data_IF_186714939695
#
_entry.id   IF_186714939695
#
_cell.length_a   1.000
_cell.length_b   1.000
_cell.length_c   1.000
_cell.angle_alpha   90.00
_cell.angle_beta   90.00
_cell.angle_gamma   90.00
#
_symmetry.space_group_name_H-M   'P 1'
#
loop_
_entity.id
_entity.type
_entity.pdbx_description
1 polymer ?
#
# COMPACT_ATOMS: atom_id res chain seq x y z
N UNK A 1 44.41 7.81 27.90
CA UNK A 1 43.28 8.44 27.81
C UNK A 1 42.30 8.19 26.85
N UNK A 2 40.88 8.14 27.39
CA UNK A 2 39.96 7.75 26.87
C UNK A 2 39.01 8.68 26.30
N UNK A 3 38.80 8.57 24.63
CA UNK A 3 38.21 9.98 24.23
C UNK A 3 36.79 9.97 24.99
N UNK A 4 36.54 11.26 25.33
CA UNK A 4 34.81 11.03 25.64
C UNK A 4 34.51 12.65 24.79
N UNK A 5 33.28 11.39 24.41
CA UNK A 5 32.70 11.61 23.14
C UNK A 5 30.89 13.26 23.75
N UNK A 6 30.89 14.37 23.72
CA UNK A 6 30.00 14.97 24.43
C UNK A 6 28.95 15.34 22.92
N UNK A 7 27.87 14.67 23.47
CA UNK A 7 26.97 15.40 22.10
C UNK A 7 26.00 16.51 22.77
N UNK A 8 26.18 17.72 21.74
CA UNK A 8 25.36 18.25 21.89
C UNK A 8 24.04 18.87 21.70
N UNK A 9 23.12 18.56 22.01
CA UNK A 9 21.22 18.36 21.27
C UNK A 9 21.14 19.56 20.81
N UNK A 10 20.22 20.21 19.71
CA UNK A 10 19.51 21.14 20.04
C UNK A 10 18.41 20.38 19.71
N UNK A 11 17.14 21.59 19.93
CA UNK A 11 15.25 21.46 19.62
C UNK A 11 15.34 20.97 18.30
N UNK A 12 14.79 19.57 18.16
CA UNK A 12 14.65 18.61 17.00
C UNK A 12 16.01 17.09 17.18
N UNK A 13 17.05 17.71 17.32
CA UNK A 13 17.98 16.33 17.51
C UNK A 13 17.51 14.79 18.61
N UNK A 14 15.90 15.02 19.45
CA UNK A 14 15.60 14.30 20.13
C UNK A 14 14.34 13.89 20.33
N UNK A 15 13.97 12.81 19.60
CA UNK A 15 12.49 12.52 19.68
C UNK A 15 11.99 11.74 20.58
N UNK A 16 13.18 11.05 21.65
CA UNK A 16 12.76 10.65 22.82
C UNK A 16 12.81 8.69 22.51
N UNK A 17 13.25 8.41 21.13
CA UNK A 17 13.25 7.23 20.61
C UNK A 17 15.43 7.21 20.42
N UNK A 18 15.84 6.43 21.32
CA UNK A 18 17.18 5.64 21.24
C UNK A 18 18.03 6.70 20.90
N UNK A 19 19.42 6.36 20.58
CA UNK A 19 20.83 5.93 20.93
C UNK A 19 20.98 7.38 19.77
N UNK A 20 21.26 8.39 20.21
CA UNK A 20 21.97 9.44 19.34
C UNK A 20 23.26 9.52 18.62
N UNK A 21 23.93 9.93 17.57
CA UNK A 21 25.14 10.16 17.30
C UNK A 21 25.08 11.39 16.34
N UNK A 22 25.57 12.20 16.56
CA UNK A 22 25.38 13.67 16.24
C UNK A 22 26.50 14.70 15.67
N UNK A 23 26.97 15.25 14.56
CA UNK A 23 27.99 16.29 14.16
C UNK A 23 27.75 17.09 13.35
N UNK A 24 28.60 18.17 12.97
CA UNK A 24 28.52 18.79 11.74
C UNK A 24 28.59 18.18 10.29
N UNK A 25 29.96 17.21 10.38
CA UNK A 25 29.74 16.17 9.23
C UNK A 25 29.65 14.83 10.14
N UNK A 26 29.07 13.57 9.58
CA UNK A 26 29.50 12.44 9.68
C UNK A 26 30.12 11.67 8.51
N UNK A 27 31.16 10.83 8.57
CA UNK A 27 31.51 10.22 7.51
C UNK A 27 32.47 8.81 8.14
N UNK A 28 31.05 8.06 7.93
CA UNK A 28 31.25 6.95 8.57
C UNK A 28 31.86 5.70 7.26
N UNK A 29 32.80 4.74 7.86
CA UNK A 29 32.91 3.64 6.84
C UNK A 29 32.89 2.25 7.78
N UNK A 30 32.06 1.72 7.22
CA UNK A 30 32.27 -0.07 7.87
C UNK A 30 31.79 -1.13 7.29
N UNK A 31 31.97 -2.61 7.53
CA UNK A 31 31.36 -3.45 6.22
C UNK A 31 29.78 -3.67 6.57
N UNK A 32 29.15 -3.49 8.03
CA UNK A 32 27.90 -3.32 8.35
C UNK A 32 27.85 -2.33 9.55
N UNK A 33 26.50 -1.60 8.97
CA UNK A 33 26.13 -0.39 9.70
C UNK A 33 24.62 -1.16 10.29
N UNK A 34 24.07 -1.53 11.88
CA UNK A 34 22.82 -1.19 11.44
C UNK A 34 22.49 0.08 12.63
N UNK A 35 21.83 1.17 12.26
CA UNK A 35 20.99 2.47 12.85
C UNK A 35 19.38 1.62 13.20
N UNK A 36 19.45 1.90 14.63
CA UNK A 36 18.24 2.15 15.68
C UNK A 36 17.61 3.09 16.37
N UNK A 37 18.44 4.15 16.21
CA UNK A 37 18.40 5.63 16.76
C UNK A 37 18.55 6.55 15.16
N UNK A 38 19.20 7.80 16.04
CA UNK A 38 19.14 8.94 14.99
C UNK A 38 20.83 9.07 14.44
N UNK A 39 20.90 8.89 13.32
CA UNK A 39 22.53 9.98 12.51
C UNK A 39 22.49 11.03 12.31
N UNK A 40 22.79 11.95 12.52
CA UNK A 40 22.00 12.89 12.09
C UNK A 40 23.77 14.08 12.17
N UNK A 41 23.79 14.37 10.80
CA UNK A 41 24.91 15.15 10.34
C UNK A 41 24.24 16.12 9.92
N UNK A 42 24.76 17.29 10.88
CA UNK A 42 24.05 18.98 10.59
C UNK A 42 24.19 19.46 8.93
N UNK A 43 25.38 19.39 8.74
CA UNK A 43 26.06 19.73 7.32
C UNK A 43 25.87 18.42 5.86
N UNK A 44 26.58 16.76 6.66
CA UNK A 44 26.86 16.19 5.60
C UNK A 44 26.88 14.96 6.16
N UNK A 45 25.73 13.41 5.91
CA UNK A 45 26.02 12.37 6.62
C UNK A 45 26.22 11.76 5.25
N UNK A 46 27.59 10.99 5.40
CA UNK A 46 27.86 10.61 4.76
C UNK A 46 28.28 8.61 5.04
N UNK A 47 27.83 7.81 4.41
CA UNK A 47 27.64 6.67 5.33
C UNK A 47 28.46 5.65 3.74
N UNK A 48 29.15 4.73 4.30
CA UNK A 48 30.10 3.96 3.03
C UNK A 48 30.27 2.62 3.84
N UNK A 49 28.96 1.84 3.75
CA UNK A 49 29.15 0.10 4.13
C UNK A 49 29.20 -0.98 2.89
N UNK A 50 29.43 -2.07 3.79
CA UNK A 50 29.31 -3.32 2.67
C UNK A 50 27.73 -3.24 2.36
N UNK A 51 26.74 -3.48 4.08
CA UNK A 51 25.37 -3.69 3.94
C UNK A 51 25.03 -2.55 5.12
N UNK A 52 23.67 -1.96 4.93
CA UNK A 52 23.30 -0.91 6.16
C UNK A 52 21.98 -1.31 6.48
N UNK A 53 21.56 -1.72 7.60
CA UNK A 53 20.10 -1.76 8.10
C UNK A 53 19.96 0.02 8.86
N UNK A 54 19.01 0.35 8.56
CA UNK A 54 18.41 1.13 8.96
C UNK A 54 16.73 1.42 9.96
N UNK A 55 16.39 1.20 10.55
CA UNK A 55 15.49 0.82 11.45
C UNK A 55 15.12 2.16 11.92
N UNK A 56 16.28 3.20 12.14
CA UNK A 56 16.24 4.90 12.96
C UNK A 56 15.74 5.51 11.45
N UNK A 57 16.80 7.18 12.40
CA UNK A 57 16.78 8.20 11.43
C UNK A 57 18.05 8.05 10.94
N UNK A 58 18.36 9.12 9.79
CA UNK A 58 19.23 8.93 8.88
C UNK A 58 19.21 10.67 8.54
N UNK A 59 20.06 11.72 8.98
CA UNK A 59 19.48 13.08 8.50
C UNK A 59 20.71 14.28 8.25
N UNK A 60 20.27 14.77 7.35
CA UNK A 60 21.30 15.83 7.42
C UNK A 60 21.06 17.19 6.66
N UNK A 61 21.60 18.14 5.93
CA UNK A 61 21.76 19.05 5.46
C UNK A 61 21.97 18.25 3.18
N UNK A 62 23.02 17.29 3.74
CA UNK A 62 23.03 16.34 2.39
C UNK A 62 23.42 15.52 3.15
N UNK A 63 22.50 14.26 2.85
CA UNK A 63 22.76 12.32 3.47
C UNK A 63 23.25 12.10 2.06
N UNK A 64 24.35 10.89 1.97
CA UNK A 64 24.85 10.37 1.14
C UNK A 64 25.27 8.73 1.65
N UNK A 65 24.29 7.99 0.93
CA UNK A 65 24.74 6.63 1.76
C UNK A 65 25.19 5.72 0.35
N UNK A 66 26.13 4.94 0.18
CA UNK A 66 27.00 4.00 -0.79
C UNK A 66 26.95 2.39 0.15
N UNK A 67 26.68 1.79 -0.43
CA UNK A 67 26.29 0.33 0.01
C UNK A 67 27.03 -0.56 -1.35
N UNK A 68 27.78 -1.60 -0.44
CA UNK A 68 28.66 -2.41 -1.99
C UNK A 68 27.64 -3.61 -1.98
N UNK A 69 27.07 -3.77 -1.16
CA UNK A 69 25.65 -4.93 -1.11
C UNK A 69 24.37 -4.01 -0.37
N UNK A 70 23.63 -4.87 0.14
CA UNK A 70 22.11 -4.19 0.30
C UNK A 70 22.09 -3.05 1.53
N UNK A 71 21.04 -2.53 0.83
CA UNK A 71 20.65 -1.51 1.86
C UNK A 71 19.00 -1.60 2.49
N UNK A 72 18.83 -2.01 3.37
CA UNK A 72 17.70 -2.48 4.13
C UNK A 72 16.94 -1.13 5.33
N UNK A 73 15.91 -0.49 4.33
CA UNK A 73 15.74 0.79 5.40
C UNK A 73 13.93 0.12 5.90
N UNK A 74 13.75 -0.37 7.12
CA UNK A 74 12.76 -0.78 7.79
C UNK A 74 12.18 -0.20 8.58
N UNK A 75 10.97 0.45 8.22
CA UNK A 75 10.60 1.75 8.77
C UNK A 75 11.17 2.52 9.15
N UNK A 76 12.38 2.80 8.26
CA UNK A 76 13.60 3.97 8.77
C UNK A 76 12.96 5.25 7.80
N UNK A 77 14.11 6.29 8.67
CA UNK A 77 13.63 7.46 7.91
C UNK A 77 14.84 8.13 7.32
N UNK A 78 14.95 8.30 6.05
CA UNK A 78 16.25 9.24 5.86
C UNK A 78 15.99 10.32 5.13
N UNK A 79 16.08 11.67 5.67
CA UNK A 79 15.68 12.75 5.71
C UNK A 79 17.03 13.83 4.96
N UNK A 80 16.89 14.96 4.14
CA UNK A 80 17.95 15.41 3.93
C UNK A 80 17.31 16.92 3.43
N UNK A 81 17.74 17.97 3.43
CA UNK A 81 17.76 19.22 3.12
C UNK A 81 17.51 19.86 2.03
N UNK A 82 19.04 19.23 1.25
CA UNK A 82 19.24 19.55 -0.22
C UNK A 82 19.36 18.84 -1.31
N UNK A 83 20.15 17.63 -0.51
CA UNK A 83 20.52 16.37 -1.23
C UNK A 83 20.39 15.00 -0.56
N UNK A 84 19.53 14.14 -1.19
CA UNK A 84 19.72 12.43 -0.49
C UNK A 84 19.90 11.85 -1.86
N UNK A 85 21.44 11.10 -1.62
CA UNK A 85 22.19 10.26 -2.82
C UNK A 85 22.28 8.82 -2.29
N UNK A 86 21.47 7.79 -2.52
CA UNK A 86 21.69 6.38 -2.51
C UNK A 86 22.22 5.63 -3.44
N UNK A 87 23.32 5.18 -3.28
CA UNK A 87 24.31 4.08 -4.45
C UNK A 87 23.87 2.86 -3.57
N UNK A 88 23.53 2.25 -4.00
CA UNK A 88 23.13 0.87 -3.41
C UNK A 88 23.62 -0.40 -4.33
N UNK A 89 24.48 -1.24 -4.10
CA UNK A 89 25.48 -2.35 -4.97
C UNK A 89 24.43 -3.67 -5.13
N UNK A 90 23.75 -3.68 -4.53
CA UNK A 90 22.98 -4.48 -4.35
C UNK A 90 21.11 -4.57 -4.36
N UNK A 91 20.50 -4.77 -3.41
CA UNK A 91 19.10 -4.70 -3.37
C UNK A 91 18.76 -3.46 -2.30
N UNK A 92 17.79 -2.77 -2.54
CA UNK A 92 17.38 -1.16 -2.00
C UNK A 92 15.84 -1.87 -1.40
N UNK A 93 15.67 -2.14 -0.41
CA UNK A 93 14.59 -2.25 0.44
C UNK A 93 14.12 -1.28 1.63
N UNK A 94 12.87 -0.95 0.92
CA UNK A 94 12.45 0.56 1.62
C UNK A 94 11.12 -0.12 2.06
N UNK A 95 10.84 -0.06 3.20
CA UNK A 95 9.77 -1.40 3.46
C UNK A 95 8.80 -0.58 5.23
N UNK A 96 7.79 -0.21 4.77
CA UNK A 96 6.69 0.26 6.21
C UNK A 96 7.15 -0.89 7.50
N UNK A 97 6.76 -0.70 8.27
CA UNK A 97 6.50 -2.11 9.26
C UNK A 97 4.99 -1.72 9.83
N UNK A 98 4.59 -3.23 10.21
CA UNK A 98 3.37 -2.98 10.98
C UNK A 98 3.63 -3.32 12.37
N UNK A 99 2.21 -2.74 13.52
CA UNK A 99 1.93 -3.50 14.45
C UNK A 99 0.51 -4.41 14.85
N UNK A 100 0.85 -5.04 15.48
CA UNK A 100 -0.07 -5.89 15.48
C UNK A 100 -0.53 -6.30 17.47
N UNK A 101 -1.66 -5.82 17.72
CA UNK A 101 -2.30 -5.53 19.14
C UNK A 101 -3.23 -7.08 19.10
N UNK A 102 -3.51 -7.45 19.76
CA UNK A 102 -4.37 -8.33 20.31
C UNK A 102 -5.28 -8.41 21.43
N UNK A 103 -6.57 -8.47 21.59
CA UNK A 103 -7.17 -8.59 22.12
C UNK A 103 -8.02 -9.95 22.43
N UNK A 104 -7.63 -10.95 23.54
CA UNK A 104 -8.52 -11.85 23.80
C UNK A 104 -9.29 -11.76 25.10
N UNK A 105 -10.42 -11.40 25.21
CA UNK A 105 -11.25 -11.59 25.95
C UNK A 105 -12.72 -12.62 25.77
N UNK A 106 -13.39 -12.47 27.29
CA UNK A 106 -14.78 -14.01 27.01
C UNK A 106 -15.78 -13.46 26.13
N UNK A 107 -15.74 -13.92 24.78
CA UNK A 107 -16.76 -13.60 23.34
C UNK A 107 -16.47 -12.50 22.87
N UNK A 108 -15.16 -11.62 22.95
CA UNK A 108 -14.36 -11.08 22.02
C UNK A 108 -13.29 -11.73 21.89
N UNK A 109 -12.45 -11.73 20.86
CA UNK A 109 -11.22 -11.71 20.22
C UNK A 109 -11.16 -11.11 18.99
N UNK A 110 -10.30 -10.15 18.92
CA UNK A 110 -9.46 -9.22 17.90
C UNK A 110 -8.16 -9.17 17.99
N UNK A 111 -7.71 -9.42 16.84
CA UNK A 111 -6.11 -9.14 16.22
C UNK A 111 -6.47 -8.12 15.00
N UNK A 112 -5.82 -7.00 15.52
CA UNK A 112 -5.34 -6.14 14.99
C UNK A 112 -4.21 -5.46 14.47
N UNK A 113 -4.04 -5.56 13.16
CA UNK A 113 -2.69 -4.94 12.46
C UNK A 113 -2.72 -3.86 12.04
N UNK A 114 -2.47 -2.49 12.09
CA UNK A 114 -1.78 -1.28 11.52
C UNK A 114 -0.42 -1.29 11.17
N UNK A 115 -0.65 0.15 10.34
CA UNK A 115 0.59 0.58 10.00
C UNK A 115 1.46 0.57 11.33
N UNK A 116 2.74 0.45 11.44
CA UNK A 116 3.59 0.97 12.17
C UNK A 116 4.44 1.99 12.54
N UNK A 117 5.48 1.77 11.58
CA UNK A 117 6.18 2.79 11.34
C UNK A 117 6.23 3.17 9.09
N UNK A 118 5.85 4.15 8.83
CA UNK A 118 6.12 4.40 7.60
C UNK A 118 8.04 4.90 7.16
N UNK A 119 7.91 3.76 6.27
CA UNK A 119 9.71 4.10 5.95
C UNK A 119 9.59 5.07 4.91
N UNK A 120 10.51 6.44 4.97
CA UNK A 120 10.53 7.72 4.35
C UNK A 120 12.16 7.86 3.78
N UNK A 121 11.82 8.12 2.50
CA UNK A 121 13.17 8.74 1.95
C UNK A 121 12.35 10.27 1.77
N UNK A 122 13.41 11.86 2.05
CA UNK A 122 12.74 12.81 1.94
C UNK A 122 13.88 13.78 1.27
N UNK A 123 13.52 14.78 0.81
CA UNK A 123 14.23 15.86 0.61
C UNK A 123 13.62 17.00 0.71
N UNK A 124 13.25 17.62 1.84
CA UNK A 124 12.35 19.06 2.30
C UNK A 124 12.84 20.38 1.52
N UNK A 125 14.18 20.66 0.89
CA UNK A 125 14.86 22.25 0.63
C UNK A 125 13.84 21.97 -1.01
N UNK A 126 13.68 23.65 -0.80
CA UNK A 126 13.14 24.10 -2.49
C UNK A 126 14.05 23.69 -3.70
N UNK A 127 15.54 23.69 -3.20
CA UNK A 127 16.22 23.20 -4.44
C UNK A 127 16.42 21.54 -4.49
N UNK A 128 16.16 20.83 -3.33
CA UNK A 128 16.40 19.81 -3.03
C UNK A 128 15.99 18.39 -4.50
N UNK A 129 16.96 17.97 -4.08
CA UNK A 129 17.89 16.93 -4.97
C UNK A 129 17.63 15.45 -4.67
N UNK A 130 16.72 14.52 -5.35
CA UNK A 130 16.69 13.50 -4.88
C UNK A 130 16.97 12.06 -5.83
N UNK A 131 18.32 11.42 -5.31
CA UNK A 131 18.35 10.37 -6.36
C UNK A 131 18.62 8.75 -5.66
N UNK A 132 17.96 8.10 -6.03
CA UNK A 132 18.10 6.36 -5.84
C UNK A 132 18.53 5.52 -6.62
N UNK A 133 20.13 4.70 -6.46
CA UNK A 133 20.91 4.27 -7.69
C UNK A 133 20.48 2.79 -6.91
N UNK A 134 19.87 1.19 -7.72
CA UNK A 134 19.93 0.13 -7.00
C UNK A 134 19.96 -0.81 -7.89
N UNK A 135 20.50 -2.44 -7.62
CA UNK A 135 20.01 -3.25 -8.50
C UNK A 135 19.13 -4.08 -8.36
N UNK A 136 18.06 -4.14 -7.57
CA UNK A 136 16.93 -3.99 -7.54
C UNK A 136 16.27 -2.87 -6.60
N UNK A 137 14.90 -2.27 -6.46
CA UNK A 137 14.21 -1.40 -5.78
C UNK A 137 13.23 -2.38 -5.23
N UNK A 138 12.68 -2.44 -3.78
CA UNK A 138 11.51 -2.96 -3.47
C UNK A 138 11.29 -1.87 -2.16
N UNK A 139 10.22 -1.26 -2.44
CA UNK A 139 9.51 -0.32 -1.76
C UNK A 139 8.02 -0.94 -1.68
N UNK A 140 8.03 -1.02 -0.20
CA UNK A 140 6.29 -1.49 -0.23
C UNK A 140 5.92 -0.94 1.66
N UNK A 141 4.44 -0.08 1.05
CA UNK A 141 3.89 0.86 1.78
C UNK A 141 4.52 1.95 2.18
N UNK A 142 5.90 2.30 1.25
CA UNK A 142 7.09 3.25 1.38
C UNK A 142 7.15 4.74 0.54
N UNK A 143 7.42 5.45 1.19
CA UNK A 143 7.20 6.80 0.63
C UNK A 143 8.88 7.63 0.34
N UNK A 144 8.86 7.63 -0.74
CA UNK A 144 9.75 8.39 -1.65
C UNK A 144 9.90 9.78 -1.99
N UNK A 145 9.99 11.19 -1.59
CA UNK A 145 9.32 12.34 -1.79
C UNK A 145 10.65 13.12 -1.69
N UNK A 146 9.84 13.76 -2.41
CA UNK A 146 11.25 15.31 -3.07
C UNK A 146 10.04 16.87 -3.41
N UNK A 147 10.04 17.30 -1.39
CA UNK A 147 9.19 18.51 -1.79
C UNK A 147 10.04 19.48 -2.51
N UNK A 148 11.22 19.60 -3.17
CA UNK A 148 11.86 20.53 -3.53
C UNK A 148 11.61 20.45 -5.23
N UNK A 149 11.54 21.00 -5.97
CA UNK A 149 12.06 21.87 -7.08
C UNK A 149 12.95 21.00 -8.28
N UNK A 150 13.78 20.25 -7.84
CA UNK A 150 14.64 19.45 -8.17
C UNK A 150 14.56 18.10 -8.55
N UNK A 151 15.35 17.13 -9.28
CA UNK A 151 14.81 16.12 -9.99
C UNK A 151 15.15 15.19 -8.73
N UNK A 152 13.83 13.86 -9.03
CA UNK A 152 13.78 12.73 -8.18
C UNK A 152 14.48 11.62 -9.40
N UNK A 153 15.14 11.06 -8.95
CA UNK A 153 15.80 10.12 -9.82
C UNK A 153 15.77 8.88 -9.27
N UNK A 154 14.66 7.67 -9.58
CA UNK A 154 14.31 6.23 -8.83
C UNK A 154 15.28 5.61 -10.07
N UNK A 155 16.51 4.73 -9.87
CA UNK A 155 16.89 3.96 -10.78
C UNK A 155 17.19 2.34 -10.42
N UNK A 156 16.54 1.91 -11.02
CA UNK A 156 17.29 0.53 -10.64
C UNK A 156 17.82 -0.34 -12.06
N UNK A 157 18.81 -1.18 -11.58
CA UNK A 157 19.38 -1.67 -12.97
C UNK A 157 18.44 -2.80 -13.34
N UNK A 158 17.95 -3.73 -12.36
CA UNK A 158 16.66 -4.83 -12.70
C UNK A 158 15.22 -4.23 -12.47
N UNK A 159 14.71 -4.98 -11.03
CA UNK A 159 13.39 -4.83 -11.02
C UNK A 159 13.17 -3.50 -9.74
N UNK A 160 11.96 -2.47 -10.05
CA UNK A 160 11.33 -1.87 -9.17
C UNK A 160 10.13 -2.37 -8.96
N UNK A 161 10.18 -2.28 -7.71
CA UNK A 161 8.77 -3.15 -6.81
C UNK A 161 7.82 -1.88 -5.96
N UNK A 162 7.29 -1.54 -6.57
CA UNK A 162 6.75 -0.70 -5.92
C UNK A 162 5.03 -0.64 -5.57
N UNK A 163 4.98 -1.72 -3.94
CA UNK A 163 4.04 -2.25 -3.60
C UNK A 163 3.14 -1.99 -2.22
N UNK A 164 2.32 -2.31 -1.78
CA UNK A 164 1.56 -1.90 -0.85
C UNK A 164 1.83 -2.83 0.45
N UNK A 165 1.86 -2.50 1.54
CA UNK A 165 1.81 -3.39 3.05
C UNK A 165 0.51 -3.44 3.30
N UNK A 166 -0.03 -4.75 3.55
CA UNK A 166 -1.32 -5.15 4.14
C UNK A 166 -1.12 -5.02 5.28
N UNK A 167 -2.41 -4.01 5.83
CA UNK A 167 -2.87 -3.96 7.17
C UNK A 167 -4.80 -4.47 7.50
N UNK A 168 -5.29 -4.15 8.74
CA UNK A 168 -6.55 -4.21 9.16
C UNK A 168 -6.30 -5.66 10.52
N UNK A 169 -7.98 -5.83 10.18
CA UNK A 169 -8.24 -6.94 11.34
C UNK A 169 -8.50 -8.27 10.89
N UNK A 170 -8.94 -8.73 12.17
CA UNK A 170 -9.83 -10.57 12.65
C UNK A 170 -10.97 -10.56 13.85
N UNK A 171 -11.67 -10.19 13.49
CA UNK A 171 -12.72 -9.73 14.98
C UNK A 171 -13.56 -10.81 14.78
N UNK A 172 -13.81 -11.77 16.00
CA UNK A 172 -14.75 -12.61 16.53
C UNK A 172 -15.86 -12.36 18.01
N UNK A 173 -17.15 -11.72 17.99
CA UNK A 173 -17.76 -11.81 18.67
C UNK A 173 -18.68 -12.95 18.92
N UNK A 174 -19.02 -12.56 20.17
CA UNK A 174 -20.67 -13.66 20.47
C UNK A 174 -19.55 -15.56 20.80
N UNK A 175 -20.65 -16.08 20.89
CA UNK A 175 -20.79 -18.00 20.57
C UNK A 175 -21.77 -18.37 20.27
N UNK A 176 -21.89 -19.34 19.66
CA UNK A 176 -22.82 -20.38 19.64
C UNK A 176 -24.00 -19.80 19.13
N UNK A 177 -25.09 -19.73 19.79
CA UNK A 177 -26.42 -19.16 19.31
C UNK A 177 -26.23 -17.50 18.79
N UNK A 178 -25.39 -16.73 19.45
CA UNK A 178 -25.17 -15.14 18.58
C UNK A 178 -23.73 -14.97 18.81
N UNK A 179 -23.13 -14.85 17.46
CA UNK A 179 -21.94 -14.74 16.78
C UNK A 179 -21.68 -13.55 15.57
N UNK A 180 -20.44 -13.06 15.73
CA UNK A 180 -20.07 -12.32 14.84
C UNK A 180 -18.65 -12.54 14.23
N UNK A 181 -18.46 -12.68 13.28
CA UNK A 181 -17.12 -12.39 12.51
C UNK A 181 -17.25 -11.63 11.75
N UNK A 182 -15.81 -10.55 11.52
CA UNK A 182 -15.30 -9.92 10.64
C UNK A 182 -13.79 -9.89 10.00
N UNK A 183 -13.93 -9.60 9.60
CA UNK A 183 -12.20 -9.89 8.96
C UNK A 183 -12.05 -8.74 7.51
N UNK A 184 -10.93 -7.63 8.32
CA UNK A 184 -10.84 -6.94 7.12
C UNK A 184 -9.15 -7.06 6.53
N UNK A 185 -8.83 -6.51 5.04
CA UNK A 185 -7.49 -6.23 4.53
C UNK A 185 -7.43 -5.42 4.18
N UNK A 186 -6.63 -4.38 4.39
CA UNK A 186 -6.21 -2.43 3.42
C UNK A 186 -5.11 -2.55 3.04
N UNK A 187 -4.76 -1.71 1.90
CA UNK A 187 -3.45 -1.51 1.53
C UNK A 187 -2.73 -0.12 1.67
N UNK A 188 -1.30 -0.26 2.60
CA UNK A 188 -0.63 0.90 2.50
C UNK A 188 -0.13 1.01 1.20
N UNK A 189 -0.60 1.85 0.49
CA UNK A 189 0.60 2.12 -0.81
C UNK A 189 1.77 2.69 -0.89
N UNK A 190 2.97 2.39 -1.63
CA UNK A 190 4.01 2.88 -1.74
C UNK A 190 3.83 4.19 -2.52
N UNK A 191 4.63 5.44 -2.46
CA UNK A 191 4.56 6.45 -3.04
C UNK A 191 5.99 7.12 -3.98
N UNK A 192 6.09 7.47 -4.59
CA UNK A 192 6.87 8.30 -4.99
C UNK A 192 6.33 9.89 -5.72
N UNK A 193 6.77 10.90 -4.97
CA UNK A 193 6.32 12.53 -5.53
C UNK A 193 7.27 13.19 -5.49
N UNK A 194 7.24 13.82 -6.28
CA UNK A 194 8.17 15.46 -6.32
C UNK A 194 7.84 16.53 -7.12
N UNK A 195 8.24 18.16 -6.21
CA UNK A 195 7.82 19.01 -7.29
C UNK A 195 8.63 19.43 -8.52
N UNK A 196 9.35 18.45 -8.77
CA UNK A 196 10.01 18.78 -9.78
C UNK A 196 10.30 17.41 -10.80
N UNK A 197 10.63 17.03 -12.01
CA UNK A 197 10.59 16.10 -12.48
C UNK A 197 10.96 14.67 -11.66
N UNK A 198 10.14 13.49 -11.84
CA UNK A 198 10.30 12.51 -11.59
C UNK A 198 10.61 11.23 -12.22
N UNK A 199 11.80 11.11 -12.19
CA UNK A 199 12.21 9.82 -13.68
C UNK A 199 12.58 8.33 -12.59
N UNK A 200 11.71 7.29 -13.10
CA UNK A 200 11.83 5.93 -12.36
C UNK A 200 12.32 5.28 -14.11
N UNK A 201 13.55 4.48 -13.82
CA UNK A 201 14.23 3.42 -14.52
C UNK A 201 14.65 2.37 -14.24
N UNK A 202 13.73 1.22 -14.79
CA UNK A 202 14.84 -0.05 -14.74
C UNK A 202 14.56 -0.88 -15.64
N UNK A 203 15.22 -2.11 -15.68
CA UNK A 203 14.60 -3.33 -16.59
C UNK A 203 12.99 -3.44 -16.49
N UNK A 204 13.22 -3.87 -15.35
CA UNK A 204 11.16 -3.71 -15.36
C UNK A 204 10.82 -3.18 -14.35
N UNK A 205 9.53 -2.72 -14.17
CA UNK A 205 9.07 -1.71 -13.53
C UNK A 205 7.84 -2.42 -12.80
N UNK A 206 7.13 -2.37 -11.73
CA UNK A 206 5.65 -3.40 -11.43
C UNK A 206 5.89 -2.05 -10.18
N UNK A 207 4.29 -1.79 -10.33
CA UNK A 207 3.56 -1.18 -9.13
C UNK A 207 2.05 -2.16 -9.05
N UNK A 208 1.71 -1.87 -7.65
CA UNK A 208 0.72 -2.33 -7.51
C UNK A 208 0.00 -1.26 -6.32
N UNK A 209 -0.95 -0.46 -6.85
CA UNK A 209 -1.63 0.13 -6.31
C UNK A 209 -0.93 1.64 -5.91
N UNK A 210 0.43 1.89 -6.10
CA UNK A 210 1.82 2.94 -6.05
C UNK A 210 0.68 4.43 -6.36
N UNK A 211 0.86 5.47 -5.61
CA UNK A 211 0.75 6.08 -6.36
C UNK A 211 2.60 7.24 -7.03
N UNK A 212 1.97 7.51 -8.38
CA UNK A 212 3.13 8.02 -8.64
C UNK A 212 2.76 10.18 -9.02
N UNK A 213 3.43 10.62 -8.70
CA UNK A 213 3.13 12.07 -8.54
C UNK A 213 4.52 12.87 -9.10
N UNK A 214 3.84 13.53 -10.36
CA UNK A 214 4.90 14.93 -10.29
C UNK A 214 4.18 16.00 -10.57
N UNK A 215 4.52 17.38 -9.44
CA UNK A 215 4.31 18.91 -10.16
C UNK A 215 4.71 19.23 -11.42
N UNK A 216 5.56 18.73 -11.97
CA UNK A 216 6.20 19.07 -13.04
C UNK A 216 6.27 17.97 -14.22
N UNK A 217 7.18 17.12 -15.00
CA UNK A 217 7.55 15.92 -15.66
C UNK A 217 7.54 14.49 -15.13
N UNK A 218 6.38 13.92 -15.17
CA UNK A 218 6.82 12.24 -14.30
C UNK A 218 7.13 11.10 -15.55
N UNK A 219 8.25 10.62 -15.59
CA UNK A 219 8.53 9.67 -16.52
C UNK A 219 8.40 7.98 -15.90
N UNK A 220 7.73 7.14 -16.24
CA UNK A 220 8.42 5.43 -15.91
C UNK A 220 8.80 5.26 -17.09
N UNK A 221 10.06 4.70 -17.10
CA UNK A 221 10.44 4.35 -18.25
C UNK A 221 11.53 2.78 -17.92
N UNK A 222 10.93 1.70 -18.46
CA UNK A 222 11.15 0.42 -18.38
C UNK A 222 11.85 0.11 -19.68
N UNK A 223 13.32 -0.85 -19.40
CA UNK A 223 13.70 -1.22 -20.23
C UNK A 223 13.02 -2.41 -21.61
N UNK A 224 12.45 -3.15 -20.63
CA UNK A 224 11.67 -4.68 -20.62
C UNK A 224 10.21 -4.09 -20.72
N UNK A 225 9.48 -4.50 -19.39
CA UNK A 225 8.28 -4.16 -19.13
C UNK A 225 7.81 -3.29 -18.29
N UNK A 226 6.88 -2.42 -18.07
CA UNK A 226 5.82 -1.47 -17.20
C UNK A 226 4.92 -2.18 -17.02
N UNK A 227 4.43 -2.75 -15.69
CA UNK A 227 3.57 -3.37 -15.14
C UNK A 227 2.36 -2.61 -14.35
N UNK A 228 1.66 -2.21 -14.36
CA UNK A 228 0.93 -0.77 -13.46
C UNK A 228 -0.14 -1.72 -13.10
N UNK A 229 -0.74 -2.61 -11.76
CA UNK A 229 -2.07 -3.17 -11.50
C UNK A 229 -2.31 -2.59 -10.17
N UNK A 230 -3.41 -2.86 -9.46
CA UNK A 230 -3.89 -2.45 -8.40
C UNK A 230 -3.63 -3.13 -7.52
N UNK A 231 -3.52 -2.37 -5.70
CA UNK A 231 -3.33 -3.15 -4.88
C UNK A 231 -4.81 -3.39 -4.34
N UNK A 232 -4.87 -5.03 -3.83
CA UNK A 232 -5.76 -5.74 -3.09
C UNK A 232 -6.48 -5.42 -1.49
N UNK A 233 -7.23 -4.78 -1.69
CA UNK A 233 -8.49 -5.01 -0.47
C UNK A 233 -9.52 -5.86 -0.55
N UNK A 234 -9.92 -5.92 0.75
CA UNK A 234 -10.90 -7.19 1.02
C UNK A 234 -11.67 -7.26 2.67
N UNK A 235 -12.77 -8.04 2.66
CA UNK A 235 -13.51 -7.56 3.92
C UNK A 235 -14.71 -8.94 3.38
N UNK A 236 -14.64 -9.68 4.86
CA UNK A 236 -15.63 -11.00 4.93
C UNK A 236 -16.19 -10.75 6.42
N UNK A 237 -17.72 -11.26 6.40
CA UNK A 237 -18.24 -10.90 7.48
C UNK A 237 -19.11 -11.47 7.57
N UNK A 238 -19.76 -12.22 8.56
CA UNK A 238 -20.37 -13.18 9.14
C UNK A 238 -21.31 -13.08 10.31
N UNK A 239 -22.44 -12.86 10.32
CA UNK A 239 -23.29 -12.58 12.07
C UNK A 239 -24.38 -13.72 11.95
N UNK A 240 -25.01 -14.12 12.58
CA UNK A 240 -25.32 -15.69 13.28
C UNK A 240 -26.32 -15.01 14.34
N UNK A 241 -27.26 -15.26 14.21
CA UNK A 241 -28.52 -15.46 15.76
C UNK A 241 -29.30 -16.06 15.94
N UNK A 242 -29.67 -17.03 16.87
CA UNK A 242 -30.72 -18.07 17.30
C UNK A 242 -31.58 -17.81 18.46
N UNK A 243 -32.77 -17.23 18.55
CA UNK A 243 -33.12 -17.11 19.30
C UNK A 243 -34.95 -18.13 19.89
N UNK A 244 -35.38 -18.29 20.81
CA UNK A 244 -36.31 -19.41 21.23
C UNK A 244 -37.24 -18.53 22.19
N UNK A 245 -38.18 -18.44 21.91
CA UNK A 245 -39.51 -18.22 22.55
C UNK A 245 -40.55 -19.25 22.43
N UNK A 246 -41.88 -19.16 23.66
CA UNK A 246 -42.75 -19.62 23.96
C UNK A 246 -43.04 -20.42 24.78
N UNK A 247 -44.10 -20.52 25.38
CA UNK A 247 -44.37 -21.53 26.68
C UNK A 247 -45.84 -22.65 26.13
N UNK A 248 -46.36 -22.40 25.18
CA UNK A 248 -47.24 -23.36 24.64
C UNK A 248 -46.99 -24.04 23.47
N UNK A 249 -46.70 -23.23 22.27
CA UNK A 249 -46.03 -23.17 21.28
C UNK A 249 -44.14 -22.83 21.25
N UNK A 250 -43.58 -23.94 20.38
CA UNK A 250 -41.90 -23.21 20.58
C UNK A 250 -41.58 -22.54 19.97
N UNK A 251 -41.38 -21.43 19.52
CA UNK A 251 -41.16 -20.77 18.34
C UNK A 251 -39.35 -20.09 18.49
N UNK A 252 -38.59 -20.94 17.26
CA UNK A 252 -37.05 -21.08 17.15
C UNK A 252 -36.94 -20.04 16.03
N UNK A 253 -36.42 -18.62 15.90
CA UNK A 253 -35.97 -17.85 15.33
C UNK A 253 -34.50 -17.94 15.10
N UNK A 254 -34.13 -18.00 13.35
CA UNK A 254 -32.26 -18.11 13.15
C UNK A 254 -32.28 -17.06 12.08
N UNK A 255 -31.07 -16.14 12.13
CA UNK A 255 -30.50 -15.12 11.65
C UNK A 255 -29.21 -15.65 11.01
N UNK A 256 -28.91 -15.84 9.72
CA UNK A 256 -27.30 -15.48 9.28
C UNK A 256 -27.15 -14.14 8.16
N UNK A 257 -25.87 -13.35 8.39
CA UNK A 257 -25.86 -12.42 7.37
C UNK A 257 -24.34 -12.71 7.04
N UNK A 258 -24.29 -12.34 5.54
CA UNK A 258 -22.87 -12.69 5.11
C UNK A 258 -22.55 -11.84 4.15
N UNK A 259 -21.49 -11.02 4.34
CA UNK A 259 -20.93 -10.29 3.28
C UNK A 259 -19.33 -10.64 2.91
N UNK A 260 -18.68 -10.13 1.74
CA UNK A 260 -17.76 -10.36 1.47
C UNK A 260 -17.31 -9.47 0.04
N UNK A 261 -16.48 -8.72 -0.10
CA UNK A 261 -15.90 -8.28 -1.18
C UNK A 261 -14.87 -8.29 -1.23
N UNK A 262 -14.17 -7.86 -2.68
CA UNK A 262 -12.88 -7.42 -3.09
C UNK A 262 -12.55 -6.39 -3.44
N UNK A 263 -12.30 -5.28 -3.18
CA UNK A 263 -11.69 -4.09 -3.94
C UNK A 263 -10.34 -3.61 -4.72
N UNK A 264 -10.22 -3.41 -5.57
CA UNK A 264 -8.66 -3.23 -6.45
C UNK A 264 -8.57 -1.42 -6.12
N UNK A 265 -7.37 -1.43 -5.32
CA UNK A 265 -6.46 0.26 -5.38
C UNK A 265 -5.73 0.52 -6.39
N UNK A 266 -6.12 1.33 -7.88
CA UNK A 266 -5.55 0.94 -8.80
C UNK A 266 -3.93 1.77 -8.76
N UNK A 267 -2.68 1.63 -9.33
CA UNK A 267 -1.98 2.31 -9.54
C UNK A 267 -2.47 3.62 -10.09
N UNK A 268 -1.69 5.19 -9.39
CA UNK A 268 -1.93 5.92 -9.64
C UNK A 268 -1.19 6.75 -10.45
N UNK A 269 -0.96 7.50 -11.31
CA UNK A 269 0.10 8.48 -11.92
C UNK A 269 -0.57 9.71 -12.09
N UNK A 270 0.49 10.77 -11.98
CA UNK A 270 -0.11 12.12 -12.27
C UNK A 270 1.29 12.66 -12.33
N UNK A 271 0.58 13.94 -13.31
CA UNK A 271 1.44 15.46 -13.18
C UNK A 271 1.39 16.29 -14.66
N UNK A 272 2.33 17.37 -14.75
CA UNK A 272 2.28 17.96 -16.16
C UNK A 272 2.33 17.22 -17.13
N UNK A 273 3.47 16.92 -17.49
CA UNK A 273 3.74 15.81 -18.42
C UNK A 273 3.84 14.52 -18.09
N UNK A 274 3.32 13.32 -18.64
CA UNK A 274 3.26 11.97 -17.75
C UNK A 274 3.97 11.21 -19.49
N UNK A 275 5.08 10.54 -19.02
CA UNK A 275 5.56 9.38 -20.10
C UNK A 275 5.27 8.23 -19.32
N UNK A 276 4.89 6.88 -19.76
CA UNK A 276 4.89 5.80 -19.35
C UNK A 276 5.60 5.17 -20.51
N UNK A 277 6.74 4.12 -20.32
CA UNK A 277 7.36 3.58 -21.25
C UNK A 277 8.20 2.16 -21.66
N UNK A 278 7.84 1.38 -22.09
CA UNK A 278 8.51 -0.03 -21.73
C UNK A 278 8.66 0.14 -23.86
N UNK A 279 10.44 -0.72 -23.19
CA UNK A 279 10.97 -1.92 -24.56
C UNK A 279 10.27 -2.67 -24.94
N UNK A 280 9.65 -3.09 -24.20
CA UNK A 280 8.34 -4.31 -24.70
C UNK A 280 7.38 -4.31 -24.30
N UNK A 281 6.71 -4.51 -23.32
CA UNK A 281 5.06 -4.27 -22.73
C UNK A 281 5.13 -3.49 -22.06
N UNK A 282 3.85 -2.32 -22.30
CA UNK A 282 2.88 -1.66 -21.29
C UNK A 282 1.45 -2.76 -20.77
N UNK A 283 1.87 -3.22 -19.57
CA UNK A 283 0.38 -3.90 -19.30
C UNK A 283 -0.02 -2.99 -18.20
N UNK A 284 -1.41 -2.27 -17.67
CA UNK A 284 -2.13 -1.72 -17.03
C UNK A 284 -3.53 -1.99 -16.91
N UNK A 285 -3.97 -2.44 -15.40
CA UNK A 285 -5.41 -2.74 -14.61
C UNK A 285 -5.73 -1.73 -13.67
N UNK A 286 -6.90 -1.23 -14.17
CA UNK A 286 -7.71 -0.49 -13.06
C UNK A 286 -7.08 0.65 -12.47
N UNK A 287 -5.57 1.13 -13.74
CA UNK A 287 -4.95 2.53 -13.52
C UNK A 287 -5.63 3.87 -13.68
N UNK A 288 -5.45 4.63 -12.64
CA UNK A 288 -5.75 6.43 -13.43
C UNK A 288 -4.24 6.89 -13.91
N UNK A 289 -4.33 7.13 -14.73
CA UNK A 289 -2.86 8.08 -15.32
C UNK A 289 -3.36 9.72 -15.99
N UNK A 290 -3.03 10.48 -15.49
CA UNK A 290 -3.36 12.01 -15.43
C UNK A 290 -2.34 12.86 -15.67
N UNK A 291 -2.75 13.95 -16.78
CA UNK A 291 -1.71 14.76 -17.12
C UNK A 291 -2.23 15.67 -17.08
N UNK A 292 -1.80 16.93 -16.64
CA UNK A 292 -2.16 18.09 -17.38
C UNK A 292 -2.03 18.64 -18.34
N UNK A 293 -1.14 18.64 -19.13
CA UNK A 293 -0.88 18.70 -20.16
C UNK A 293 -0.80 17.51 -20.99
N UNK A 294 0.53 16.43 -21.70
CA UNK A 294 0.21 15.70 -22.32
C UNK A 294 0.43 14.63 -21.54
N UNK A 295 -0.05 13.01 -21.62
CA UNK A 295 0.16 11.90 -21.62
C UNK A 295 0.40 11.08 -22.63
N UNK A 296 1.59 10.71 -22.83
CA UNK A 296 2.20 9.35 -23.63
C UNK A 296 2.29 7.98 -23.28
N UNK A 297 1.79 7.45 -23.38
CA UNK A 297 2.12 5.60 -23.32
C UNK A 297 2.87 5.16 -24.44
N UNK A 298 3.85 4.48 -24.42
CA UNK A 298 4.12 3.48 -25.42
C UNK A 298 4.70 2.58 -25.17
N UNK A 299 5.26 1.18 -26.19
CA UNK A 299 5.47 -0.13 -26.05
C UNK A 299 6.50 -0.17 -27.38
N UNK A 300 7.37 -0.98 -26.93
CA UNK A 300 8.13 -1.91 -28.30
C UNK A 300 7.25 -3.30 -28.74
N UNK A 301 6.07 -3.78 -28.22
CA UNK A 301 6.04 -4.35 -28.51
C UNK A 301 4.39 -4.45 -28.27
N UNK A 302 3.86 -5.01 -27.14
CA UNK A 302 2.21 -4.56 -26.68
C UNK A 302 2.21 -3.52 -25.95
N UNK A 303 0.93 -2.66 -25.85
CA UNK A 303 0.53 -1.90 -24.83
C UNK A 303 -1.47 -2.67 -24.79
N UNK A 304 -1.36 -3.15 -23.55
CA UNK A 304 -2.67 -3.47 -22.89
C UNK A 304 -2.95 -2.87 -21.15
N UNK A 305 -3.94 -2.04 -21.54
CA UNK A 305 -4.46 -1.31 -20.73
C UNK A 305 -6.32 -1.94 -20.75
N UNK A 306 -6.63 -1.97 -19.35
CA UNK A 306 -7.84 -2.55 -19.29
C UNK A 306 -8.41 -2.74 -17.64
N UNK A 307 -9.64 -2.16 -17.19
CA UNK A 307 -10.55 -2.52 -16.16
C UNK A 307 -10.02 -3.50 -15.38
N UNK A 308 -9.43 -3.19 -13.99
CA UNK A 308 -10.20 -4.44 -13.24
C UNK A 308 -11.24 -5.01 -12.87
N UNK A 309 -11.21 -5.73 -11.59
CA UNK A 309 -12.77 -6.18 -11.35
C UNK A 309 -12.69 -6.69 -9.71
N UNK A 310 -13.60 -5.32 -9.42
CA UNK A 310 -14.51 -5.84 -7.91
C UNK A 310 -15.23 -6.80 -7.79
N UNK A 311 -15.42 -7.06 -7.00
CA UNK A 311 -16.36 -8.79 -6.44
C UNK A 311 -17.03 -8.52 -5.02
N UNK A 312 -18.62 -9.07 -5.22
CA UNK A 312 -18.77 -8.42 -3.53
C UNK A 312 -20.20 -9.56 -3.90
N UNK A 313 -20.18 -10.14 -2.29
CA UNK A 313 -21.18 -11.51 -2.34
C UNK A 313 -21.95 -11.14 -1.00
N UNK A 314 -23.08 -10.90 -1.13
CA UNK A 314 -23.86 -10.63 -0.17
C UNK A 314 -25.36 -11.88 0.45
N UNK A 315 -25.25 -12.37 1.58
CA UNK A 315 -26.54 -13.47 1.45
C UNK A 315 -26.85 -13.42 2.86
N UNK A 316 -28.11 -13.47 3.10
CA UNK A 316 -28.97 -13.09 4.40
C UNK A 316 -30.14 -14.35 4.01
N UNK A 317 -30.19 -15.65 5.42
CA UNK A 317 -31.14 -16.80 5.70
C UNK A 317 -31.41 -16.08 6.66
N UNK A 318 -32.73 -16.21 6.76
CA UNK A 318 -33.82 -15.81 8.04
C UNK A 318 -34.79 -17.38 8.11
N UNK A 319 -35.24 -17.94 9.50
CA UNK A 319 -35.72 -19.53 9.29
C UNK A 319 -36.65 -18.88 10.76
N UNK A 320 -37.69 -19.06 10.75
CA UNK A 320 -38.91 -19.08 12.01
C UNK A 320 -39.33 -20.76 11.73
N UNK A 321 -38.98 -21.63 12.71
CA UNK A 321 -39.85 -22.46 13.08
C UNK A 321 -41.07 -22.22 14.46
N UNK A 322 -42.00 -22.96 14.32
CA UNK A 322 -43.08 -22.66 15.18
C UNK A 322 -43.58 -24.28 15.48
N UNK A 323 -43.53 -25.23 16.48
CA UNK A 323 -43.40 -26.48 17.20
C UNK A 323 -44.56 -26.63 18.27
N UNK A 324 -45.80 -27.15 18.23
CA UNK A 324 -45.87 -27.35 19.40
C UNK A 324 -47.19 -27.64 18.88
N UNK A 325 -49.10 -27.19 20.20
CA UNK A 325 -50.35 -27.27 19.91
C UNK A 325 -50.84 -26.38 19.16
N UNK A 326 -51.45 -26.05 18.12
CA UNK A 326 -52.18 -25.52 17.33
C UNK A 326 -53.87 -25.59 17.71
N UNK A 327 -54.62 -24.58 18.23
CA UNK A 327 -56.09 -24.42 17.82
C UNK A 327 -56.35 -23.27 16.93
N UNK A 328 -56.63 -24.38 15.55
CA UNK A 328 -56.43 -23.37 14.75
C UNK A 328 -58.48 -23.96 14.07
N UNK A 329 -58.94 -22.73 14.49
CA UNK A 329 -60.24 -22.01 14.13
C UNK A 329 -61.86 -23.01 13.70
N UNK A 330 -61.17 -24.54 14.73
CA UNK A 330 -62.75 -25.53 14.58
C UNK A 330 -62.04 -26.03 16.02
N UNK A 331 -63.22 -26.89 16.61
CA UNK A 331 -63.28 -27.92 17.78
C UNK A 331 -62.27 -29.13 17.53
N UNK A 332 -60.81 -28.86 17.35
CA UNK A 332 -59.68 -29.82 17.04
C UNK A 332 -58.35 -29.00 17.66
N UNK A 333 -58.10 -30.10 18.50
CA UNK A 333 -56.55 -29.70 18.91
C UNK A 333 -55.39 -29.95 18.00
N UNK A 334 -54.65 -29.64 17.54
CA UNK A 334 -53.70 -29.65 16.41
C UNK A 334 -52.16 -29.83 16.66
N UNK A 335 -51.67 -31.04 17.06
CA UNK A 335 -50.06 -31.48 17.31
C UNK A 335 -49.60 -31.05 16.12
N UNK A 336 -48.04 -30.24 15.69
CA UNK A 336 -47.75 -30.05 14.35
C UNK A 336 -46.15 -29.07 14.81
N UNK A 337 -44.98 -28.51 13.20
CA UNK A 337 -44.41 -27.96 12.98
C UNK A 337 -44.83 -27.18 12.01
N UNK A 338 -44.72 -26.09 12.11
CA UNK A 338 -44.55 -25.15 10.59
C UNK A 338 -42.92 -24.18 10.69
N UNK A 339 -42.59 -24.67 9.31
CA UNK A 339 -41.01 -23.51 9.58
C UNK A 339 -41.60 -22.62 7.97
N UNK A 340 -41.10 -21.51 7.99
CA UNK A 340 -40.87 -20.34 7.35
C UNK A 340 -39.71 -20.08 7.16
N UNK A 341 -38.71 -19.65 6.08
CA UNK A 341 -38.05 -20.12 5.27
C UNK A 341 -37.35 -18.79 4.48
N UNK A 342 -36.89 -17.45 4.66
CA UNK A 342 -36.66 -16.28 3.61
C UNK A 342 -34.85 -16.63 3.69
N UNK A 343 -34.24 -17.03 2.14
CA UNK A 343 -32.98 -17.08 1.56
C UNK A 343 -32.83 -16.02 0.41
N UNK A 344 -32.09 -15.04 0.87
CA UNK A 344 -31.48 -14.05 -0.12
C UNK A 344 -30.07 -14.13 -0.30
N UNK A 345 -29.75 -13.91 -1.78
CA UNK A 345 -28.36 -13.85 -2.06
C UNK A 345 -28.26 -13.01 -3.71
N UNK A 346 -27.14 -12.71 -3.40
CA UNK A 346 -27.03 -11.29 -3.86
C UNK A 346 -25.12 -11.48 -4.51
N UNK A 347 -25.13 -11.56 -5.25
CA UNK A 347 -23.75 -11.54 -5.84
C UNK A 347 -23.70 -11.00 -7.20
N UNK A 348 -21.94 -10.15 -7.41
CA UNK A 348 -21.83 -9.94 -8.60
C UNK A 348 -20.19 -8.93 -8.77
N UNK A 349 -19.66 -8.90 -9.81
CA UNK A 349 -18.82 -7.99 -10.47
C UNK A 349 -18.75 -7.37 -10.77
N UNK A 350 -18.22 -5.79 -10.51
CA UNK A 350 -18.22 -5.09 -10.90
C UNK A 350 -16.63 -3.76 -11.89
N UNK A 351 -16.32 -4.11 -12.80
CA UNK A 351 -15.61 -3.90 -13.56
C UNK A 351 -15.88 -2.08 -13.78
N UNK A 352 -17.41 -1.40 -13.19
CA UNK A 352 -17.36 -0.27 -13.69
C UNK A 352 -16.66 0.87 -12.44
N UNK A 353 -16.14 0.58 -11.18
CA UNK A 353 -15.58 1.04 -9.87
C UNK A 353 -14.51 0.82 -10.06
N UNK A 354 -13.64 -0.01 -10.98
CA UNK A 354 -12.16 -0.27 -11.28
C UNK A 354 -11.86 -0.39 -12.65
N UNK A 355 -12.51 1.00 -13.46
CA UNK A 355 -11.86 1.52 -14.62
C UNK A 355 -10.30 1.64 -14.98
N UNK A 356 -9.65 1.51 -15.73
CA UNK A 356 -8.38 2.49 -15.90
C UNK A 356 -9.14 3.71 -16.57
N UNK A 357 -8.30 4.58 -16.18
CA UNK A 357 -8.57 5.99 -16.58
C UNK A 357 -7.42 6.88 -17.25
N UNK A 358 -7.48 7.21 -18.41
CA UNK A 358 -6.27 7.80 -19.18
C UNK A 358 -6.68 9.53 -19.63
N UNK A 359 -6.00 10.47 -18.95
CA UNK A 359 -6.82 11.71 -18.74
C UNK A 359 -5.33 13.07 -19.25
N UNK A 360 -6.17 13.63 -20.35
CA UNK A 360 -5.05 14.69 -20.16
C UNK A 360 -6.06 16.46 -20.12
N UNK A 361 -5.76 17.27 -19.33
CA UNK A 361 -6.87 18.31 -19.13
C UNK A 361 -6.54 19.44 -20.17
N UNK A 362 -5.35 19.57 -20.69
CA UNK A 362 -5.19 20.74 -21.42
C UNK A 362 -4.03 19.95 -22.84
N UNK A 363 -3.71 18.97 -22.76
CA UNK A 363 -3.13 18.61 -24.02
C UNK A 363 -3.44 17.45 -24.85
N UNK A 364 -2.73 16.49 -25.24
CA UNK A 364 -2.82 14.99 -25.88
C UNK A 364 -2.58 14.31 -25.03
N UNK A 365 -3.71 12.76 -25.23
CA UNK A 365 -3.43 11.39 -24.80
C UNK A 365 -3.03 10.80 -26.17
N UNK A 366 -1.55 9.95 -25.81
CA UNK A 366 -1.01 9.37 -26.93
C UNK A 366 -0.55 7.92 -26.59
N UNK A 367 -0.91 6.96 -27.27
CA UNK A 367 -1.11 5.57 -26.89
C UNK A 367 -0.40 4.93 -28.32
N UNK A 368 0.96 4.50 -28.15
CA UNK A 368 1.56 3.44 -29.39
C UNK A 368 2.07 2.15 -28.89
N UNK A 369 1.71 1.33 -29.97
CA UNK A 369 2.50 0.18 -29.82
C UNK A 369 3.31 -0.29 -31.15
N UNK A 370 4.40 -0.82 -30.55
CA UNK A 370 4.91 -1.92 -32.17
C UNK A 370 4.18 -2.84 -32.73
N UNK A 371 3.36 -3.59 -31.64
CA UNK A 371 2.60 -4.62 -31.90
C UNK A 371 1.13 -4.30 -32.17
N UNK A 372 0.54 -4.54 -30.83
CA UNK A 372 -0.72 -3.88 -30.26
C UNK A 372 -0.87 -3.13 -29.69
N UNK A 373 -2.17 -2.61 -30.15
CA UNK A 373 -2.97 -1.46 -29.31
C UNK A 373 -4.00 -1.62 -28.32
N UNK A 374 -4.22 -2.53 -27.15
CA UNK A 374 -5.05 -2.57 -26.64
C UNK A 374 -5.70 -1.88 -25.48
N UNK A 375 -6.77 -0.95 -25.57
CA UNK A 375 -7.08 -0.35 -24.75
C UNK A 375 -8.72 -0.49 -24.31
N UNK A 376 -9.26 -1.49 -23.51
CA UNK A 376 -10.53 -2.18 -22.97
C UNK A 376 -11.22 -1.35 -21.41
N UNK A 377 -12.70 -1.02 -21.27
CA UNK A 377 -12.55 -0.43 -20.00
C UNK A 377 -11.66 0.24 -19.29
N UNK A 378 -11.48 1.19 -20.26
CA UNK A 378 -11.27 2.51 -20.16
C UNK A 378 -11.58 3.88 -20.39
N UNK A 379 -11.91 4.64 -19.29
CA UNK A 379 -12.52 6.04 -19.94
C UNK A 379 -11.80 7.16 -20.01
#
# INVERSE_FOLDING_TARGET
MAPRVYAMAQKGDLNGEGALISADVIDLRSNRLTNSGTIAGRKLTLLNTESLLNEGAITGDKVGIKTTNNFDSIGGKVEAERALLVDVGGDLNHESTTMTTNVDLSHFQRSETTLGRKALFHVKGEDGQLQLSSNNLNAKGADIINDGNGNTLVQSKNNMNLTALSVGFDEKMGKGNHYRHEKVEEAVVSQVKGKGNVLLTGKNILSEGAQLDSEAKLMAIAENDLVLNGAKESRDFEEFHKTKSGSVAKVTKTSLDQQQSVTQVGTQVSGKEVVLSAGHDVKAKGIQAIADDNLHVQAGHDVDIAADTNHFKNKRVETKKTSGVFTGGGIGITFGSKSEKHDYETEGWTQSDARSTLGSMNGNIRVSAGNHTNVLGTD
#
